data_IF_088662096846
#
_entry.id   IF_088662096846
#
_cell.length_a   1.000
_cell.length_b   1.000
_cell.length_c   1.000
_cell.angle_alpha   90.00
_cell.angle_beta   90.00
_cell.angle_gamma   90.00
#
_symmetry.space_group_name_H-M   'P 1'
#
loop_
_entity.id
_entity.type
_entity.pdbx_description
1 polymer ?
#
# COMPACT_ATOMS: atom_id res chain seq x y z
N UNK A 1 14.62 22.54 21.24
CA UNK A 1 13.23 23.30 20.43
C UNK A 1 12.98 22.48 18.97
N UNK A 2 14.00 22.14 18.30
CA UNK A 2 13.75 21.72 17.06
C UNK A 2 13.30 20.21 17.28
N UNK A 3 13.43 19.56 17.92
CA UNK A 3 13.50 18.07 17.99
C UNK A 3 11.98 18.02 18.56
N UNK A 4 11.15 18.76 19.33
CA UNK A 4 9.75 18.79 20.28
C UNK A 4 9.16 19.63 18.75
N UNK A 5 9.57 20.57 17.81
CA UNK A 5 8.85 20.78 16.70
C UNK A 5 8.37 19.38 15.87
N UNK A 6 10.04 18.56 15.51
CA UNK A 6 9.84 17.73 14.38
C UNK A 6 8.35 16.41 15.15
N UNK A 7 8.54 16.08 16.57
CA UNK A 7 7.38 15.51 17.12
C UNK A 7 6.19 15.69 16.96
N UNK A 8 5.99 16.63 17.28
CA UNK A 8 4.57 17.68 16.86
C UNK A 8 4.07 17.37 15.71
N UNK A 9 5.00 18.16 14.61
CA UNK A 9 5.04 17.85 13.40
C UNK A 9 4.49 16.18 12.62
N UNK A 10 5.42 15.31 13.32
CA UNK A 10 4.87 14.14 12.97
C UNK A 10 3.99 13.18 13.45
N UNK A 11 3.39 13.82 15.06
CA UNK A 11 1.71 13.06 15.47
C UNK A 11 0.61 13.91 14.40
N UNK A 12 1.16 14.77 14.11
CA UNK A 12 -0.34 15.93 13.48
C UNK A 12 0.12 15.36 11.93
N UNK A 13 0.67 14.99 10.88
CA UNK A 13 1.42 14.35 9.93
C UNK A 13 0.28 12.69 10.27
N UNK A 14 0.73 12.14 11.00
CA UNK A 14 0.29 10.44 11.25
C UNK A 14 -1.14 11.04 11.14
N UNK A 15 -1.85 11.71 12.09
CA UNK A 15 -3.19 11.41 12.56
C UNK A 15 -4.23 11.79 11.43
N UNK A 16 -3.07 12.56 10.27
CA UNK A 16 -4.11 13.32 9.04
C UNK A 16 -3.82 11.65 8.13
N UNK A 17 -3.03 11.20 7.95
CA UNK A 17 -2.77 9.88 7.18
C UNK A 17 -3.93 8.78 7.66
N UNK A 18 -4.02 8.72 9.19
CA UNK A 18 -4.84 7.72 9.36
C UNK A 18 -6.66 8.52 8.86
N UNK A 19 -6.38 9.75 9.35
CA UNK A 19 -7.75 10.14 8.95
C UNK A 19 -8.37 10.57 7.34
N UNK A 20 -7.67 9.96 6.80
CA UNK A 20 -7.40 10.09 5.31
C UNK A 20 -7.70 8.77 4.44
N UNK A 21 -7.04 7.46 5.56
CA UNK A 21 -6.91 6.23 5.23
C UNK A 21 -8.56 4.98 4.70
N UNK A 22 -8.35 4.56 3.82
CA UNK A 22 -9.52 3.87 2.96
C UNK A 22 -9.16 2.39 2.98
N UNK A 23 -10.59 1.77 3.83
CA UNK A 23 -10.45 0.26 4.33
C UNK A 23 -11.39 -0.47 3.00
N UNK A 24 -11.10 -1.31 2.14
CA UNK A 24 -11.60 -1.67 1.03
C UNK A 24 -11.90 -3.55 1.53
N UNK A 25 -11.30 -4.02 2.88
CA UNK A 25 -10.80 -5.24 2.88
C UNK A 25 -12.23 -5.88 2.91
N UNK A 26 -13.26 -5.78 3.20
CA UNK A 26 -14.62 -6.19 2.93
C UNK A 26 -15.73 -6.60 1.95
N UNK A 27 -14.77 -5.45 0.65
CA UNK A 27 -15.37 -5.89 -1.02
C UNK A 27 -13.57 -6.88 -1.27
N UNK A 28 -14.19 -8.00 -1.90
CA UNK A 28 -13.15 -8.89 -2.24
C UNK A 28 -12.70 -8.32 -3.70
N UNK A 29 -13.41 -7.95 -3.97
CA UNK A 29 -13.04 -6.70 -5.73
C UNK A 29 -12.20 -5.74 -5.60
N UNK A 30 -12.85 -5.05 -4.79
CA UNK A 30 -11.56 -3.54 -4.11
C UNK A 30 -10.91 -3.75 -3.69
N UNK A 31 -10.42 -5.05 -2.80
CA UNK A 31 -9.70 -5.67 -1.84
C UNK A 31 -8.43 -5.79 -2.93
N UNK A 32 -8.95 -6.78 -4.01
CA UNK A 32 -7.68 -7.48 -5.02
C UNK A 32 -7.40 -6.46 -5.77
N UNK A 33 -8.29 -5.43 -6.10
CA UNK A 33 -7.58 -3.89 -7.01
C UNK A 33 -7.09 -2.73 -5.99
N UNK A 34 -6.94 -2.69 -4.58
CA UNK A 34 -5.97 -2.15 -3.63
C UNK A 34 -4.30 -2.76 -4.01
N UNK A 35 -4.86 -4.31 -3.69
CA UNK A 35 -3.75 -5.07 -3.57
C UNK A 35 -2.58 -5.19 -5.09
N UNK A 36 -3.12 -5.07 -6.21
CA UNK A 36 -2.48 -5.10 -7.47
C UNK A 36 -1.84 -3.71 -7.65
N UNK A 37 -2.54 -1.97 -7.11
CA UNK A 37 -2.12 -1.51 -6.98
C UNK A 37 -1.17 -1.11 -6.18
N UNK A 38 -1.15 -1.69 -5.23
CA UNK A 38 0.30 -1.49 -4.53
C UNK A 38 0.83 -2.30 -5.06
N UNK A 39 1.16 -3.75 -5.64
CA UNK A 39 2.15 -3.97 -6.14
C UNK A 39 2.81 -3.33 -7.35
N UNK A 40 1.86 -3.09 -8.37
CA UNK A 40 2.08 -2.34 -9.68
C UNK A 40 3.15 -1.04 -9.08
N UNK A 41 2.98 -0.32 -8.04
CA UNK A 41 3.49 1.06 -7.21
C UNK A 41 4.79 0.65 -7.10
N UNK A 42 4.77 -0.60 -5.99
CA UNK A 42 6.30 -0.73 -5.52
C UNK A 42 7.33 -2.14 -6.77
N UNK A 43 6.58 -2.18 -7.46
CA UNK A 43 7.39 -2.86 -8.54
C UNK A 43 7.85 -2.16 -9.64
N UNK A 44 7.11 -0.73 -9.48
CA UNK A 44 7.82 0.59 -10.72
C UNK A 44 9.28 1.29 -10.31
N UNK A 45 9.57 0.78 -9.61
CA UNK A 45 10.73 1.12 -9.05
C UNK A 45 12.01 -0.02 -9.02
N UNK A 46 12.29 -1.30 -9.67
CA UNK A 46 12.44 -2.27 -9.61
C UNK A 46 12.74 -2.62 -10.67
N UNK A 47 13.99 -3.69 -11.31
CA UNK A 47 14.04 -4.82 -12.07
C UNK A 47 13.00 -5.18 -13.17
N UNK A 48 12.07 -5.87 -12.38
CA UNK A 48 10.86 -5.97 -12.50
C UNK A 48 9.61 -4.98 -13.17
N UNK A 49 10.10 -3.80 -13.31
CA UNK A 49 9.47 -2.60 -14.00
C UNK A 49 8.88 -2.94 -15.38
N UNK A 50 9.27 -3.95 -16.52
CA UNK A 50 9.02 -4.58 -17.40
C UNK A 50 8.12 -4.96 -17.61
N UNK A 51 8.01 -5.97 -16.59
CA UNK A 51 7.03 -7.53 -16.17
C UNK A 51 6.03 -6.88 -15.30
N UNK A 52 5.88 -5.68 -14.59
CA UNK A 52 5.49 -5.42 -13.48
C UNK A 52 3.83 -6.26 -13.18
N UNK A 53 2.83 -6.12 -14.67
CA UNK A 53 1.49 -6.64 -13.97
C UNK A 53 1.85 -8.34 -13.95
N UNK A 54 2.60 -8.66 -14.05
CA UNK A 54 2.60 -10.30 -14.50
C UNK A 54 3.09 -10.42 -13.12
N UNK A 55 4.47 -10.12 -12.17
CA UNK A 55 4.98 -10.12 -11.32
C UNK A 55 3.63 -9.93 -9.85
N UNK A 56 3.26 -8.74 -10.40
CA UNK A 56 2.11 -8.09 -9.38
C UNK A 56 1.21 -9.25 -9.04
N UNK A 57 0.33 -9.82 -10.47
CA UNK A 57 -0.65 -11.23 -10.65
C UNK A 57 -0.38 -12.11 -9.50
N UNK A 58 1.21 -12.28 -9.74
CA UNK A 58 1.36 -13.56 -9.22
C UNK A 58 1.94 -13.51 -7.67
N UNK A 59 1.82 -12.09 -7.52
CA UNK A 59 2.16 -11.34 -5.71
C UNK A 59 0.95 -11.64 -5.12
N UNK A 60 -0.29 -11.28 -5.79
CA UNK A 60 -1.50 -10.55 -5.23
C UNK A 60 -2.15 -11.84 -5.04
N UNK A 61 -2.29 -12.79 -6.12
CA UNK A 61 -2.58 -14.12 -6.06
C UNK A 61 -2.14 -15.61 -5.09
N UNK A 62 -0.87 -14.84 -4.63
CA UNK A 62 -0.29 -15.83 -3.49
C UNK A 62 -0.71 -15.61 -2.29
N UNK A 63 -1.35 -14.09 -1.62
CA UNK A 63 -1.25 -13.23 -1.25
C UNK A 63 -2.98 -13.30 -0.49
N UNK A 64 -3.86 -13.39 -1.20
CA UNK A 64 -4.83 -13.82 -1.61
C UNK A 64 -4.95 -15.41 -0.66
N UNK A 65 -4.41 -16.49 -1.66
CA UNK A 65 -4.09 -17.52 -0.55
C UNK A 65 -3.64 -18.07 0.42
N UNK A 66 -3.15 -17.09 1.05
CA UNK A 66 -2.65 -16.98 2.58
C UNK A 66 -4.12 -16.54 3.42
N UNK A 67 -4.89 -16.15 3.11
CA UNK A 67 -6.16 -15.55 3.63
C UNK A 67 -6.65 -14.27 3.43
N UNK A 68 -5.73 -13.37 2.95
CA UNK A 68 -5.64 -12.08 2.48
C UNK A 68 -5.63 -10.98 3.63
#
# INVERSE_FOLDING_TARGET
>A
VIIRGYRMALAAARAKLEALAMDNGSDPVKFREDLLRIARTTLSSKLLQHEKDHFATLAVDAVLRLGG
#
